data_IF_247615627523
#
_entry.id   IF_247615627523
#
_cell.length_a   1.000
_cell.length_b   1.000
_cell.length_c   1.000
_cell.angle_alpha   90.00
_cell.angle_beta   90.00
_cell.angle_gamma   90.00
#
_symmetry.space_group_name_H-M   'P 1'
#
loop_
_entity.id
_entity.type
_entity.pdbx_description
1 polymer ?
#
# COMPACT_ATOMS: atom_id res chain seq x y z
N UNK A 1 0.59 -21.24 0.34
CA UNK A 1 0.00 -20.14 -0.37
C UNK A 1 1.08 -18.72 -0.52
N UNK A 2 1.12 -17.86 -1.66
CA UNK A 2 1.77 -17.47 -2.01
C UNK A 2 2.10 -15.79 -0.88
N UNK A 3 3.43 -15.49 -0.86
CA UNK A 3 3.28 -14.75 0.09
C UNK A 3 3.50 -12.70 -0.66
N UNK A 4 3.02 -12.01 -0.07
CA UNK A 4 2.82 -10.68 -0.63
C UNK A 4 3.10 -9.68 -0.12
N UNK A 5 4.42 -8.93 -0.12
CA UNK A 5 4.11 -7.79 0.84
C UNK A 5 4.15 -6.45 0.24
N UNK A 6 3.49 -5.59 1.40
CA UNK A 6 3.45 -4.32 1.18
C UNK A 6 4.29 -3.30 1.50
N UNK A 7 4.77 -2.82 0.53
CA UNK A 7 5.90 -1.60 1.16
C UNK A 7 5.72 -0.07 0.73
N UNK A 8 5.20 0.74 1.60
CA UNK A 8 4.79 1.93 1.30
C UNK A 8 6.15 2.90 1.24
N UNK A 9 6.00 3.56 0.09
CA UNK A 9 7.40 4.36 -0.57
C UNK A 9 6.72 5.76 -0.31
N UNK A 10 6.92 6.41 0.77
CA UNK A 10 7.04 8.08 1.30
C UNK A 10 8.11 8.78 1.37
N UNK A 11 8.11 10.14 0.62
CA UNK A 11 8.94 11.15 0.08
C UNK A 11 9.79 11.22 1.85
N UNK A 12 9.33 11.22 2.61
CA UNK A 12 10.07 11.38 3.78
C UNK A 12 11.26 10.21 4.23
N UNK A 13 11.24 8.89 3.61
CA UNK A 13 11.93 7.80 3.50
C UNK A 13 12.18 7.02 4.68
N UNK A 14 10.95 7.68 5.49
CA UNK A 14 10.16 6.23 6.29
C UNK A 14 9.69 5.20 5.70
N UNK A 15 10.82 3.97 5.67
CA UNK A 15 10.31 3.17 5.43
C UNK A 15 9.29 2.72 6.11
N UNK A 16 7.79 2.66 6.07
CA UNK A 16 7.02 2.06 6.80
C UNK A 16 6.34 0.97 7.24
N UNK A 17 6.55 -0.16 8.12
CA UNK A 17 6.77 -1.36 8.28
C UNK A 17 5.83 -1.72 6.82
N UNK A 18 7.05 -3.39 6.71
CA UNK A 18 6.51 -3.66 5.65
C UNK A 18 5.06 -4.79 6.23
N UNK A 19 3.89 -4.52 5.51
CA UNK A 19 2.50 -5.19 5.92
C UNK A 19 2.58 -6.36 5.14
N UNK A 20 3.52 -7.51 5.55
CA UNK A 20 3.11 -8.88 4.79
C UNK A 20 1.60 -9.65 4.92
N UNK A 21 1.28 -10.40 4.47
CA UNK A 21 0.38 -11.40 4.22
C UNK A 21 0.36 -12.48 3.49
N UNK A 22 0.12 -13.97 4.12
CA UNK A 22 -0.58 -15.33 3.05
C UNK A 22 -1.88 -14.86 2.17
N UNK A 23 -1.54 -14.59 1.20
CA UNK A 23 -2.71 -14.49 0.04
C UNK A 23 -2.86 -15.31 -0.46
N UNK A 24 -4.61 -16.05 -1.38
CA UNK A 24 -4.19 -17.04 -1.72
C UNK A 24 -4.19 -16.61 -3.75
N UNK A 25 -4.06 -15.59 -3.66
CA UNK A 25 -4.10 -14.96 -5.23
C UNK A 25 -3.30 -13.83 -5.49
N UNK A 26 -2.73 -13.02 -6.34
CA UNK A 26 -2.32 -11.67 -6.49
C UNK A 26 -3.72 -10.58 -6.67
N UNK A 27 -5.04 -11.03 -6.59
CA UNK A 27 -5.88 -10.39 -6.46
C UNK A 27 -6.64 -10.20 -5.23
N UNK A 28 -6.33 -10.68 -4.36
CA UNK A 28 -6.66 -11.30 -2.72
C UNK A 28 -5.39 -9.80 -2.08
N UNK A 29 -4.20 -10.28 -2.74
CA UNK A 29 -3.06 -8.93 -2.49
C UNK A 29 -3.09 -7.37 -2.79
N UNK A 30 -3.91 -7.25 -3.81
CA UNK A 30 -4.07 -6.01 -4.94
C UNK A 30 -5.27 -5.27 -3.78
N UNK A 31 -6.47 -6.68 -3.43
CA UNK A 31 -7.53 -5.88 -2.74
C UNK A 31 -6.95 -5.76 -1.16
N UNK A 32 -6.32 -6.48 -0.28
CA UNK A 32 -5.98 -6.09 0.42
C UNK A 32 -4.72 -4.86 0.51
N UNK A 33 -4.08 -4.69 -0.93
CA UNK A 33 -3.18 -3.22 -0.91
C UNK A 33 -4.14 -2.01 -0.64
N UNK A 34 -5.40 -2.27 -1.98
CA UNK A 34 -6.19 -1.19 -1.88
C UNK A 34 -6.74 -0.86 -0.09
N UNK A 35 -7.10 -1.78 0.71
CA UNK A 35 -8.14 -1.85 1.96
C UNK A 35 -6.97 -0.91 2.64
N UNK A 36 -5.53 -1.11 2.32
CA UNK A 36 -4.85 -0.49 3.22
C UNK A 36 -4.38 0.99 2.97
N UNK A 37 -4.45 1.06 1.67
CA UNK A 37 -4.11 2.35 1.31
C UNK A 37 -5.17 3.49 1.19
N UNK A 38 -6.49 2.41 1.60
CA UNK A 38 -7.48 3.49 1.89
C UNK A 38 -7.49 3.93 3.05
N UNK A 39 -7.42 3.48 4.13
CA UNK A 39 -7.56 2.87 5.81
C UNK A 39 -6.48 4.13 6.13
N UNK A 40 -4.79 3.99 5.35
CA UNK A 40 -4.37 4.91 5.59
C UNK A 40 -4.64 6.54 4.93
N UNK A 41 -5.24 6.53 3.90
CA UNK A 41 -6.32 8.05 3.76
C UNK A 41 -7.01 8.17 4.50
N UNK A 42 -7.88 7.51 5.25
CA UNK A 42 -9.02 7.84 6.26
C UNK A 42 -8.60 8.26 7.49
N UNK A 43 -7.05 7.64 7.77
CA UNK A 43 -5.98 8.07 9.07
C UNK A 43 -5.84 9.37 9.15
N UNK A 44 -5.78 10.46 8.02
CA UNK A 44 -5.62 11.58 7.91
C UNK A 44 -6.28 12.54 8.46
N UNK A 45 -7.60 12.10 9.31
CA UNK A 45 -8.39 12.68 10.01
C UNK A 45 -7.38 12.86 11.45
N UNK A 46 -6.85 12.17 11.80
CA UNK A 46 -5.64 12.11 13.20
C UNK A 46 -4.33 12.53 13.21
N UNK A 47 -4.05 11.99 12.12
CA UNK A 47 -2.31 12.19 12.06
C UNK A 47 -1.95 13.44 10.91
N UNK A 48 -0.61 13.96 10.86
CA UNK A 48 -0.32 14.91 10.35
C UNK A 48 -0.26 14.29 8.63
N UNK A 49 -0.53 15.14 7.73
CA UNK A 49 -0.91 14.75 6.57
C UNK A 49 -0.03 13.95 5.74
N UNK A 50 -0.48 12.45 5.43
CA UNK A 50 0.10 11.21 4.84
C UNK A 50 0.43 12.11 3.91
N UNK A 51 1.70 12.48 3.07
CA UNK A 51 1.77 13.28 1.30
C UNK A 51 1.00 12.08 0.53
N UNK A 52 0.29 12.68 -0.45
CA UNK A 52 -0.49 12.00 -1.49
C UNK A 52 0.67 11.78 -2.42
N UNK A 53 1.58 11.75 -2.28
CA UNK A 53 2.38 11.73 -3.19
C UNK A 53 3.75 10.26 -2.80
N UNK A 54 3.05 9.60 -1.85
CA UNK A 54 3.30 8.13 -1.60
C UNK A 54 2.86 7.53 -2.39
N UNK A 55 3.59 5.84 -2.92
CA UNK A 55 3.39 5.28 -3.67
C UNK A 55 2.82 3.67 -2.38
N UNK A 56 2.29 2.63 -2.94
CA UNK A 56 1.86 1.51 -2.14
C UNK A 56 2.36 0.14 -3.16
N UNK A 57 3.78 -0.20 -2.91
CA UNK A 57 4.36 -1.39 -3.32
C UNK A 57 4.17 -2.67 -3.13
N UNK A 58 4.03 -3.57 -4.28
CA UNK A 58 3.00 -4.90 -3.68
C UNK A 58 4.34 -5.33 -4.58
N UNK A 59 4.85 -6.53 -3.53
CA UNK A 59 6.34 -7.21 -3.92
C UNK A 59 5.64 -8.65 -3.41
N UNK A 60 5.95 -9.65 -4.25
CA UNK A 60 6.09 -10.94 -4.23
C UNK A 60 7.03 -11.61 -3.10
N UNK A 61 7.01 -13.06 -3.01
CA UNK A 61 7.85 -14.08 -1.84
C UNK A 61 9.14 -13.67 -2.77
N UNK A 62 9.67 -12.88 -3.93
CA UNK A 62 10.87 -12.42 -4.04
C UNK A 62 11.40 -11.28 -3.59
N UNK A 63 10.66 -10.40 -3.20
CA UNK A 63 10.92 -8.94 -3.34
C UNK A 63 10.72 -8.42 -4.39
N UNK A 64 9.99 -8.91 -5.62
CA UNK A 64 10.13 -8.32 -6.62
C UNK A 64 8.74 -7.90 -6.55
N UNK A 65 8.84 -6.34 -7.16
CA UNK A 65 7.42 -5.14 -7.15
C UNK A 65 7.10 -6.24 -8.42
N UNK A 66 5.47 -6.61 -7.98
CA UNK A 66 4.36 -7.21 -8.99
C UNK A 66 3.49 -6.33 -9.37
N UNK A 67 3.37 -5.12 -8.49
CA UNK A 67 2.11 -4.15 -8.66
C UNK A 67 2.55 -2.90 -7.94
N UNK A 68 2.06 -1.77 -7.93
CA UNK A 68 2.09 -0.44 -7.33
C UNK A 68 0.56 0.26 -7.64
N UNK A 69 0.24 0.75 -6.40
CA UNK A 69 -0.72 1.69 -6.26
C UNK A 69 -0.33 3.21 -5.59
N UNK A 70 -0.53 4.16 -6.69
CA UNK A 70 -0.23 5.70 -5.98
C UNK A 70 -1.73 5.92 -4.98
N UNK A 71 -1.16 6.55 -3.78
CA UNK A 71 -2.34 7.03 -2.99
C UNK A 71 -2.93 7.91 -3.54
N UNK A 72 -2.02 8.90 -4.47
CA UNK A 72 -2.70 10.68 -5.06
C UNK A 72 -4.22 9.86 -5.74
N UNK A 73 -3.96 8.18 -6.58
CA UNK A 73 -5.22 7.41 -7.30
C UNK A 73 -6.33 7.25 -6.30
N UNK A 74 -5.53 6.55 -5.70
CA UNK A 74 -6.53 6.40 -4.62
C UNK A 74 -7.52 7.10 -4.25
N UNK A 75 -7.06 8.30 -3.36
CA UNK A 75 -7.22 9.38 -3.15
C UNK A 75 -8.01 9.89 -3.81
N UNK A 76 -7.78 10.11 -4.94
CA UNK A 76 -8.83 10.62 -6.46
C UNK A 76 -10.21 9.83 -6.42
N UNK A 77 -10.15 8.41 -6.46
CA UNK A 77 -11.28 7.46 -6.77
C UNK A 77 -12.13 7.14 -5.64
N UNK A 78 -11.83 7.88 -4.17
CA UNK A 78 -12.51 7.84 -2.95
C UNK A 78 -13.35 9.52 -2.74
N UNK A 79 -12.71 10.32 -3.18
CA UNK A 79 -13.47 11.87 -3.31
C UNK A 79 -14.48 12.09 -3.87
#
# INVERSE_FOLDING_TARGET
MPQFFFRLNTRNAVAHAEQGGDFPDLRAALAGAHSAARAMLHTRHRHPPIELHGSLDIEDERHRPVARILLADVARQIS
#
